data_IF_302583647975
#
_entry.id   IF_302583647975
#
_cell.length_a   1.000
_cell.length_b   1.000
_cell.length_c   1.000
_cell.angle_alpha   90.00
_cell.angle_beta   90.00
_cell.angle_gamma   90.00
#
_symmetry.space_group_name_H-M   'P 1'
#
loop_
_entity.id
_entity.type
_entity.pdbx_description
1 polymer ?
#
# COMPACT_ATOMS: atom_id res chain seq x y z
N UNK A 1 -16.16 21.35 15.66
CA UNK A 1 -15.93 22.02 14.23
C UNK A 1 -14.91 22.34 13.86
N UNK A 2 -13.83 23.29 13.96
CA UNK A 2 -12.55 23.29 13.48
C UNK A 2 -11.92 22.35 13.34
N UNK A 3 -11.97 21.42 14.01
CA UNK A 3 -10.84 20.28 13.62
C UNK A 3 -11.30 19.41 12.46
N UNK A 4 -12.68 19.26 12.66
CA UNK A 4 -13.59 18.60 11.62
C UNK A 4 -12.88 19.51 10.03
N UNK A 5 -12.98 20.74 9.83
CA UNK A 5 -13.22 21.24 8.89
C UNK A 5 -11.19 21.39 8.66
N UNK A 6 -10.34 21.26 9.20
CA UNK A 6 -9.03 21.06 9.42
C UNK A 6 -8.82 19.41 8.92
N UNK A 7 -9.45 18.45 8.88
CA UNK A 7 -9.31 17.17 8.79
C UNK A 7 -9.92 16.95 6.97
N UNK A 8 -11.33 17.94 6.91
CA UNK A 8 -11.47 18.35 5.72
C UNK A 8 -10.63 18.44 4.48
N UNK A 9 -9.74 19.39 5.01
CA UNK A 9 -8.60 20.00 3.87
C UNK A 9 -7.53 19.33 4.11
N UNK A 10 -7.25 18.59 4.82
CA UNK A 10 -5.95 17.35 4.80
C UNK A 10 -6.71 16.39 3.88
N UNK A 11 -8.04 16.23 3.42
CA UNK A 11 -8.29 14.85 3.35
C UNK A 11 -8.77 15.49 1.70
N UNK A 12 -8.76 16.68 1.74
CA UNK A 12 -8.77 16.78 -0.02
C UNK A 12 -7.41 17.59 -0.67
N UNK A 13 -6.70 17.89 0.08
CA UNK A 13 -5.25 17.80 -0.09
C UNK A 13 -4.77 16.70 -0.63
N UNK A 14 -5.02 15.56 -0.02
CA UNK A 14 -4.81 13.93 -0.13
C UNK A 14 -5.26 13.67 -1.50
N UNK A 15 -6.34 13.88 -1.72
CA UNK A 15 -7.50 13.41 -3.08
C UNK A 15 -6.62 13.91 -3.99
N UNK A 16 -6.46 15.41 -3.57
CA UNK A 16 -6.04 16.03 -4.81
C UNK A 16 -4.40 15.66 -5.32
N UNK A 17 -3.52 14.65 -4.25
CA UNK A 17 -2.61 14.78 -4.55
C UNK A 17 -2.54 13.07 -5.13
N UNK A 18 -3.09 12.30 -4.88
CA UNK A 18 -3.26 10.97 -5.26
C UNK A 18 -4.08 11.12 -7.05
N UNK A 19 -4.48 12.58 -7.19
CA UNK A 19 -5.43 11.90 -8.21
C UNK A 19 -3.90 12.41 -9.27
N UNK A 20 -3.29 13.71 -8.62
CA UNK A 20 -1.68 13.77 -9.74
C UNK A 20 -0.91 12.74 -9.43
N UNK A 21 -1.04 12.00 -8.99
CA UNK A 21 -0.06 11.03 -8.59
C UNK A 21 -0.19 10.01 -9.61
N UNK A 22 -1.80 9.40 -9.30
CA UNK A 22 -2.05 8.22 -10.43
C UNK A 22 -1.88 8.36 -11.93
N UNK A 23 -2.29 9.75 -12.18
CA UNK A 23 -2.14 10.00 -13.64
C UNK A 23 -0.53 10.52 -13.98
N UNK A 24 0.20 10.42 -13.29
CA UNK A 24 1.69 10.72 -13.55
C UNK A 24 2.55 9.12 -13.40
N UNK A 25 1.95 8.52 -12.49
CA UNK A 25 2.67 7.12 -12.05
C UNK A 25 2.14 5.83 -12.10
N UNK A 26 0.64 6.06 -12.91
CA UNK A 26 -0.47 4.90 -13.14
C UNK A 26 -0.92 4.20 -11.59
N UNK A 27 -0.43 4.28 -10.27
CA UNK A 27 -0.26 4.28 -9.24
C UNK A 27 -1.40 5.16 -8.25
N UNK A 28 -2.57 4.28 -7.78
CA UNK A 28 -3.44 4.81 -6.45
C UNK A 28 -2.31 5.05 -5.34
N UNK A 29 -2.67 5.75 -4.34
CA UNK A 29 -2.07 5.75 -3.35
C UNK A 29 -1.73 4.59 -2.29
N UNK A 30 -2.85 3.66 -2.58
CA UNK A 30 -2.20 2.85 -1.23
C UNK A 30 -1.34 2.36 -2.14
N UNK A 31 -1.28 1.69 -3.62
CA UNK A 31 -0.02 1.28 -4.05
C UNK A 31 1.26 1.98 -3.68
N UNK A 32 1.20 3.43 -4.06
CA UNK A 32 2.64 3.89 -3.66
C UNK A 32 2.97 3.26 -1.76
N UNK A 33 2.20 3.91 -1.38
CA UNK A 33 2.36 3.63 -0.02
C UNK A 33 2.87 2.30 0.33
N UNK A 34 2.29 1.28 -0.43
CA UNK A 34 3.32 -0.30 -0.05
C UNK A 34 4.00 -0.34 -0.70
N UNK A 35 4.75 0.26 -1.81
CA UNK A 35 5.87 0.66 -1.91
C UNK A 35 6.71 0.97 -1.37
N UNK A 36 6.36 1.66 -0.88
CA UNK A 36 7.16 2.76 0.34
C UNK A 36 7.77 1.99 1.51
N UNK A 37 6.71 1.16 2.08
CA UNK A 37 6.65 0.14 2.97
C UNK A 37 7.48 -0.59 2.60
N UNK A 38 7.92 -1.17 1.58
CA UNK A 38 8.64 -2.03 1.15
C UNK A 38 10.30 -1.94 0.74
N UNK A 39 10.39 -0.23 0.50
CA UNK A 39 11.53 0.16 0.72
C UNK A 39 12.24 -0.09 1.71
N UNK A 40 11.34 0.75 2.95
CA UNK A 40 12.01 0.79 3.88
C UNK A 40 12.07 -0.84 4.83
N UNK A 41 11.51 -1.36 4.38
CA UNK A 41 11.42 -2.98 5.11
C UNK A 41 11.47 -3.93 3.85
N UNK A 42 12.57 -4.46 3.51
CA UNK A 42 12.59 -5.66 2.07
C UNK A 42 11.56 -6.32 2.30
N UNK A 43 11.16 -7.00 3.36
CA UNK A 43 10.44 -7.86 3.44
C UNK A 43 9.45 -8.08 4.32
N UNK A 44 8.30 -8.19 3.85
CA UNK A 44 6.91 -7.70 4.98
C UNK A 44 5.80 -8.83 4.09
N UNK A 45 4.79 -9.60 5.05
CA UNK A 45 3.63 -10.12 5.31
C UNK A 45 2.85 -9.33 4.44
N UNK A 46 1.39 -10.29 4.14
CA UNK A 46 0.41 -9.42 3.97
C UNK A 46 -0.08 -9.02 5.07
N UNK A 47 0.07 -9.54 6.43
CA UNK A 47 -0.68 -9.21 7.48
C UNK A 47 0.16 -7.92 8.13
N UNK A 48 1.97 -7.98 7.67
CA UNK A 48 2.32 -6.71 7.87
C UNK A 48 2.09 -5.11 7.41
N UNK A 49 2.11 -5.95 5.91
CA UNK A 49 1.42 -4.59 4.99
C UNK A 49 0.10 -4.08 5.39
N UNK A 50 -0.94 -4.98 5.67
CA UNK A 50 -2.44 -4.31 6.20
C UNK A 50 -2.21 -3.86 7.46
N UNK A 51 -1.13 -4.15 8.06
CA UNK A 51 -1.13 -3.21 9.54
C UNK A 51 -0.34 -1.91 9.40
N UNK A 52 0.63 -1.63 8.64
CA UNK A 52 1.18 -0.38 8.14
C UNK A 52 0.41 0.09 7.08
N UNK A 53 -0.65 -0.23 6.54
CA UNK A 53 -1.31 0.59 5.58
C UNK A 53 -2.72 0.73 6.38
N UNK A 54 -3.53 0.12 7.42
CA UNK A 54 -4.28 0.28 8.08
C UNK A 54 -5.56 -0.03 7.34
N UNK A 55 -5.15 -1.59 6.55
CA UNK A 55 -6.24 -1.64 5.68
C UNK A 55 -6.81 -3.12 6.63
N UNK A 56 -8.02 -3.41 5.75
CA UNK A 56 -8.75 -4.87 5.71
C UNK A 56 -7.66 -5.74 4.97
N UNK A 57 -8.23 -6.96 5.41
CA UNK A 57 -6.74 -8.05 4.90
C UNK A 57 -7.87 -8.27 3.39
N UNK A 58 -8.56 -8.01 2.78
CA UNK A 58 -9.34 -8.36 1.72
C UNK A 58 -8.50 -6.89 1.19
N UNK A 59 -8.90 -5.82 1.53
CA UNK A 59 -8.31 -4.14 0.36
C UNK A 59 -6.85 -4.98 0.12
N UNK A 60 -6.45 -4.86 1.48
CA UNK A 60 -4.61 -5.42 1.26
C UNK A 60 -4.45 -6.24 0.14
N UNK A 61 -5.16 -7.39 -0.01
CA UNK A 61 -5.17 -8.52 -0.81
C UNK A 61 -5.08 -7.86 -2.12
N UNK A 62 -6.57 -6.81 -2.47
CA UNK A 62 -6.54 -5.93 -3.52
C UNK A 62 -5.20 -5.56 -4.20
N UNK A 63 -4.51 -4.62 -3.33
CA UNK A 63 -3.55 -3.79 -3.76
C UNK A 63 -2.56 -4.95 -3.85
N UNK A 64 -2.04 -5.22 -3.20
CA UNK A 64 -0.92 -6.24 -3.37
C UNK A 64 -1.02 -6.94 -4.81
N UNK A 65 -1.80 -7.48 -5.21
CA UNK A 65 -2.62 -8.43 -6.65
C UNK A 65 -2.12 -7.20 -7.41
N UNK A 66 -2.30 -5.93 -7.23
CA UNK A 66 -2.50 -4.55 -8.61
C UNK A 66 -0.81 -4.15 -8.84
N UNK A 67 -0.49 -4.36 -7.68
CA UNK A 67 1.25 -3.85 -7.72
C UNK A 67 1.96 -4.88 -8.22
N UNK A 68 1.36 -6.23 -8.00
CA UNK A 68 2.37 -7.80 -8.33
C UNK A 68 2.21 -8.04 -10.29
N UNK A 69 0.73 -7.14 -10.30
CA UNK A 69 0.45 -7.20 -11.74
C UNK A 69 0.76 -6.29 -12.48
N UNK A 70 1.44 -5.15 -11.97
CA UNK A 70 2.24 -4.01 -12.45
C UNK A 70 3.89 -4.64 -12.84
N UNK A 71 4.13 -5.44 -11.74
CA UNK A 71 5.92 -6.06 -12.29
C UNK A 71 6.53 -5.63 -11.11
N UNK A 72 5.98 -4.67 -9.78
CA UNK A 72 6.74 -3.76 -9.02
C UNK A 72 6.96 -4.59 -8.09
N UNK A 73 6.00 -5.35 -7.65
CA UNK A 73 6.82 -6.30 -6.30
C UNK A 73 6.81 -8.06 -6.69
N UNK A 74 7.53 -8.74 -5.73
CA UNK A 74 7.67 -10.13 -6.04
C UNK A 74 6.97 -10.67 -5.03
N UNK A 75 6.57 -12.09 -5.06
CA UNK A 75 6.03 -12.85 -3.92
C UNK A 75 7.48 -13.85 -3.61
N UNK A 76 7.61 -13.79 -2.18
CA UNK A 76 8.75 -14.86 -1.42
C UNK A 76 8.78 -15.74 -0.52
N UNK A 77 8.63 -17.27 -0.81
CA UNK A 77 8.17 -18.07 0.25
C UNK A 77 8.82 -17.90 1.57
N UNK A 78 8.68 -17.91 2.82
CA UNK A 78 9.23 -18.12 3.87
C UNK A 78 10.49 -19.32 3.57
N UNK A 79 11.63 -18.81 4.45
CA UNK A 79 12.71 -20.26 4.19
C UNK A 79 12.10 -20.96 5.12
N UNK A 80 11.54 -20.78 6.15
CA UNK A 80 11.07 -21.79 7.66
C UNK A 80 10.03 -22.38 7.58
N UNK A 81 8.53 -22.01 6.99
CA UNK A 81 7.62 -21.75 6.53
C UNK A 81 7.30 -21.71 5.43
N UNK A 82 6.94 -22.93 4.63
CA UNK A 82 6.37 -22.56 3.08
C UNK A 82 5.00 -22.10 2.82
N UNK A 83 4.11 -22.21 3.83
CA UNK A 83 2.67 -21.13 3.95
C UNK A 83 2.77 -19.52 4.43
N UNK A 84 4.17 -19.31 4.89
CA UNK A 84 4.08 -17.92 4.89
C UNK A 84 4.86 -17.14 3.73
N UNK A 85 3.96 -15.99 3.16
CA UNK A 85 4.28 -15.59 1.68
C UNK A 85 5.05 -14.40 2.28
N UNK A 86 5.94 -13.48 1.93
CA UNK A 86 6.32 -12.39 1.65
C UNK A 86 6.44 -11.72 0.04
N UNK A 87 7.02 -10.41 0.76
CA UNK A 87 6.62 -9.55 -0.45
C UNK A 87 7.95 -8.72 -0.75
N UNK A 88 8.09 -8.63 -2.24
CA UNK A 88 9.81 -8.04 -1.78
C UNK A 88 9.75 -6.96 -3.21
#
# INVERSE_FOLDING_TARGET
MEPFCKIRDFYRAITDFETRFEKRYGLCLNEGMLLCCLRQEPRLSSGDIAKQLGLTHSNTSKVIRSVEKKGLIERILGDDDKRQMYFS
#
